data_IF_578188571630
#
_entry.id   IF_578188571630
#
_cell.length_a   1.000
_cell.length_b   1.000
_cell.length_c   1.000
_cell.angle_alpha   90.00
_cell.angle_beta   90.00
_cell.angle_gamma   90.00
#
_symmetry.space_group_name_H-M   'P 1'
#
loop_
_entity.id
_entity.type
_entity.pdbx_description
1 polymer ?
#
# COMPACT_ATOMS: atom_id res chain seq x y z
N UNK A 1 0.59 8.92 -7.32
CA UNK A 1 -0.40 10.17 -7.61
C UNK A 1 -1.86 9.94 -7.88
N UNK A 2 -2.70 10.45 -6.47
CA UNK A 2 -4.43 10.08 -7.17
C UNK A 2 -4.46 9.95 -8.62
N UNK A 3 -5.19 9.63 -8.92
CA UNK A 3 -5.82 9.50 -9.98
C UNK A 3 -6.81 10.12 -10.04
N UNK A 4 -6.86 11.99 -10.42
CA UNK A 4 -7.85 12.72 -10.18
C UNK A 4 -8.90 12.63 -11.26
N UNK A 5 -10.81 12.62 -10.97
CA UNK A 5 -11.56 12.62 -11.76
C UNK A 5 -12.22 13.62 -11.48
N UNK A 6 -12.35 14.61 -12.85
CA UNK A 6 -13.10 15.84 -13.15
C UNK A 6 -14.65 15.65 -13.60
N UNK A 7 -15.58 15.99 -12.94
CA UNK A 7 -16.94 16.39 -12.55
C UNK A 7 -17.54 17.52 -13.13
N UNK A 8 -18.24 17.69 -14.29
CA UNK A 8 -18.69 18.94 -14.86
C UNK A 8 -20.08 18.37 -14.48
N UNK A 9 -21.11 19.25 -13.80
CA UNK A 9 -22.38 19.22 -13.61
C UNK A 9 -23.01 20.40 -13.67
N UNK A 10 -24.05 20.16 -14.65
CA UNK A 10 -24.84 20.97 -15.46
C UNK A 10 -26.13 21.17 -14.74
N UNK A 11 -26.89 22.56 -14.52
CA UNK A 11 -28.56 22.35 -13.73
C UNK A 11 -29.03 23.40 -14.90
N UNK A 12 -30.89 23.18 -15.26
CA UNK A 12 -31.27 23.99 -16.40
C UNK A 12 -32.30 23.64 -15.62
N UNK A 13 -32.97 24.99 -15.43
CA UNK A 13 -34.55 25.10 -14.89
C UNK A 13 -35.40 24.95 -16.21
N UNK A 14 -36.46 25.20 -16.34
CA UNK A 14 -38.09 25.16 -17.12
C UNK A 14 -37.90 26.70 -17.67
N UNK A 15 -37.42 27.70 -17.89
CA UNK A 15 -37.37 28.89 -18.13
C UNK A 15 -35.87 28.42 -19.21
N UNK A 16 -35.03 27.97 -18.90
CA UNK A 16 -34.21 27.17 -19.92
C UNK A 16 -32.47 27.87 -19.22
N UNK A 17 -32.62 28.53 -17.89
CA UNK A 17 -31.49 28.96 -17.12
C UNK A 17 -30.47 27.87 -16.83
N UNK A 18 -29.26 28.38 -17.19
CA UNK A 18 -28.14 26.95 -16.75
C UNK A 18 -27.02 27.79 -16.02
N UNK A 19 -26.48 26.88 -14.68
CA UNK A 19 -25.93 26.68 -13.83
C UNK A 19 -24.48 25.74 -13.58
N UNK A 20 -23.41 25.62 -14.56
CA UNK A 20 -22.49 24.79 -14.38
C UNK A 20 -21.39 25.45 -13.25
N UNK A 21 -21.73 24.15 -12.65
CA UNK A 21 -20.15 23.88 -11.62
C UNK A 21 -19.09 22.83 -11.33
N UNK A 22 -18.22 23.24 -11.79
CA UNK A 22 -16.46 21.88 -11.87
C UNK A 22 -16.54 21.17 -10.42
N UNK A 23 -16.34 19.73 -10.36
CA UNK A 23 -16.11 19.42 -9.22
C UNK A 23 -14.73 18.25 -9.37
N UNK A 24 -14.33 17.69 -8.76
CA UNK A 24 -13.20 17.09 -8.51
C UNK A 24 -13.64 15.62 -7.36
N UNK A 25 -13.24 14.40 -7.68
CA UNK A 25 -12.84 13.40 -7.06
C UNK A 25 -11.22 13.02 -7.22
N UNK A 26 -11.49 12.17 -6.35
CA UNK A 26 -9.93 11.05 -6.31
C UNK A 26 -10.23 9.70 -6.20
N UNK A 27 -9.49 8.76 -6.66
CA UNK A 27 -9.62 7.18 -7.26
C UNK A 27 -8.52 7.11 -6.41
N UNK A 28 -8.56 6.78 -4.94
CA UNK A 28 -7.61 5.54 -4.20
C UNK A 28 -7.29 4.27 -4.95
N UNK A 29 -5.53 3.87 -4.81
CA UNK A 29 -5.06 3.04 -5.97
C UNK A 29 -4.47 2.32 -4.85
N UNK A 30 -4.20 0.64 -5.16
CA UNK A 30 -3.76 -0.24 -3.98
C UNK A 30 -2.60 -0.05 -4.04
N UNK A 31 -1.34 -0.19 -2.77
CA UNK A 31 -0.67 -0.32 -2.81
C UNK A 31 0.01 -1.56 -3.60
N UNK A 32 1.86 -0.79 -4.18
CA UNK A 32 2.22 -2.11 -4.95
C UNK A 32 3.41 -2.44 -4.00
N UNK A 33 3.86 -3.72 -4.19
CA UNK A 33 5.22 -4.10 -3.50
C UNK A 33 6.11 -4.23 -4.79
N UNK A 34 7.16 -3.38 -4.84
CA UNK A 34 8.19 -3.40 -5.49
C UNK A 34 8.94 -4.27 -5.23
N UNK A 35 9.61 -4.60 -3.70
CA UNK A 35 10.41 -6.16 -3.59
C UNK A 35 10.51 -6.39 -2.15
N UNK A 36 10.75 -7.68 -1.87
CA UNK A 36 11.19 -8.63 -0.81
C UNK A 36 12.36 -8.95 -0.36
N UNK A 37 13.15 -8.75 0.00
CA UNK A 37 14.31 -9.32 0.43
C UNK A 37 14.70 -9.96 1.71
N UNK A 38 14.92 -10.91 1.58
CA UNK A 38 15.65 -12.02 2.83
C UNK A 38 16.89 -12.17 2.63
N UNK A 39 17.58 -11.80 3.47
CA UNK A 39 19.28 -11.91 4.44
C UNK A 39 19.32 -12.28 5.23
N UNK A 40 20.14 -13.57 5.51
CA UNK A 40 20.22 -15.41 4.45
C UNK A 40 18.86 -15.26 4.01
N UNK A 41 18.91 -15.67 2.70
CA UNK A 41 18.11 -16.02 1.76
C UNK A 41 17.75 -17.50 1.94
N UNK A 42 19.07 -18.16 3.20
CA UNK A 42 18.76 -19.42 3.19
C UNK A 42 19.74 -19.27 4.98
N UNK A 43 18.79 -20.34 5.73
CA UNK A 43 19.16 -19.93 7.32
C UNK A 43 19.32 -21.94 7.71
N UNK A 44 19.78 -21.94 8.18
CA UNK A 44 19.45 -23.08 9.52
C UNK A 44 18.79 -23.25 10.50
N UNK A 45 18.07 -24.00 10.81
CA UNK A 45 17.08 -24.10 11.88
C UNK A 45 17.61 -23.46 13.12
N UNK A 46 16.72 -22.87 13.80
CA UNK A 46 16.81 -21.95 14.81
C UNK A 46 17.38 -20.40 14.78
N UNK A 47 18.28 -20.38 13.25
CA UNK A 47 18.93 -19.38 13.29
C UNK A 47 17.37 -18.76 12.37
N UNK A 48 18.27 -16.63 12.04
CA UNK A 48 17.61 -15.65 11.83
C UNK A 48 17.81 -15.25 10.63
N UNK A 49 16.93 -14.42 9.65
CA UNK A 49 16.97 -14.47 8.44
C UNK A 49 16.20 -12.65 8.88
N UNK A 50 16.73 -11.77 7.92
CA UNK A 50 16.08 -10.20 7.96
C UNK A 50 15.10 -10.58 6.61
N UNK A 51 13.83 -10.26 7.00
CA UNK A 51 13.19 -9.65 5.76
C UNK A 51 12.68 -8.44 5.89
N UNK A 52 13.17 -7.76 4.66
CA UNK A 52 12.66 -6.31 4.17
C UNK A 52 11.78 -6.17 3.40
N UNK A 53 10.41 -5.49 3.18
CA UNK A 53 9.32 -5.12 2.35
C UNK A 53 9.84 -3.98 1.64
N UNK A 54 10.13 -3.99 0.53
CA UNK A 54 9.87 -2.64 -0.25
C UNK A 54 8.51 -2.08 -0.78
N UNK A 55 7.58 -1.70 -0.58
CA UNK A 55 6.19 -1.20 -0.69
C UNK A 55 6.17 0.16 -1.10
N UNK A 56 5.05 0.75 -1.50
CA UNK A 56 5.16 2.15 -1.83
C UNK A 56 2.97 1.91 -1.79
N UNK A 57 2.34 2.75 -1.71
CA UNK A 57 1.03 3.27 -2.09
C UNK A 57 1.09 4.25 -2.87
N UNK A 58 0.56 4.65 -4.46
CA UNK A 58 0.83 5.74 -5.20
C UNK A 58 0.53 7.03 -4.48
N UNK A 59 -0.64 6.88 -3.68
CA UNK A 59 -1.32 8.19 -2.91
C UNK A 59 -0.04 8.71 -2.12
N UNK A 60 0.66 7.92 -1.52
CA UNK A 60 2.11 7.88 -0.37
C UNK A 60 1.15 8.03 0.95
N UNK A 61 -0.13 7.57 1.14
CA UNK A 61 -0.72 6.85 2.21
C UNK A 61 0.00 5.97 3.19
N UNK A 62 0.25 5.98 4.41
CA UNK A 62 0.57 4.97 5.73
C UNK A 62 0.27 3.56 5.25
N UNK A 63 0.81 2.21 5.04
CA UNK A 63 0.98 1.35 4.84
C UNK A 63 1.24 0.30 6.07
N UNK A 64 0.09 -0.19 6.54
CA UNK A 64 0.29 -1.42 7.15
C UNK A 64 0.80 -2.76 6.96
N UNK A 65 1.77 -3.50 7.20
CA UNK A 65 2.05 -4.72 7.05
C UNK A 65 1.71 -5.95 7.58
N UNK A 66 1.54 -7.10 7.01
CA UNK A 66 1.42 -8.43 7.90
C UNK A 66 1.89 -9.78 7.32
N UNK A 67 2.59 -10.10 8.13
CA UNK A 67 3.75 -11.39 7.38
C UNK A 67 3.58 -12.66 7.92
N UNK A 68 3.46 -13.61 7.65
CA UNK A 68 3.24 -15.37 8.10
C UNK A 68 4.23 -16.08 7.40
N UNK A 69 5.41 -16.79 7.81
CA UNK A 69 5.63 -17.81 7.39
C UNK A 69 5.34 -19.33 7.61
N UNK A 70 5.24 -20.09 6.77
CA UNK A 70 4.68 -21.28 6.70
C UNK A 70 5.27 -22.25 7.84
N UNK A 71 6.86 -21.77 8.21
CA UNK A 71 7.63 -22.80 8.93
C UNK A 71 8.70 -21.64 9.45
N UNK A 72 9.09 -21.92 10.72
CA UNK A 72 9.32 -20.84 11.80
C UNK A 72 8.47 -19.72 12.70
N UNK A 73 9.23 -19.26 12.74
CA UNK A 73 8.23 -17.65 13.25
C UNK A 73 8.97 -16.51 12.74
N UNK A 74 8.00 -15.27 12.62
CA UNK A 74 8.33 -14.01 12.69
C UNK A 74 7.93 -13.24 13.62
N UNK A 75 8.96 -12.36 13.72
CA UNK A 75 8.79 -11.19 15.03
C UNK A 75 9.29 -9.88 13.88
N UNK A 76 8.21 -8.61 14.57
CA UNK A 76 8.00 -7.62 14.04
C UNK A 76 9.26 -7.07 14.76
N UNK A 77 10.09 -5.69 14.21
CA UNK A 77 10.98 -4.83 14.44
C UNK A 77 10.32 -3.68 14.78
N UNK A 78 11.11 -2.68 15.09
CA UNK A 78 10.87 -1.06 15.41
C UNK A 78 10.85 -0.29 13.81
N UNK A 79 11.25 -0.90 12.96
CA UNK A 79 10.56 -0.69 11.40
C UNK A 79 9.32 -1.36 11.02
N UNK A 80 8.23 -0.75 10.29
CA UNK A 80 7.04 -1.30 10.20
C UNK A 80 7.51 -2.10 8.94
N UNK A 81 7.97 -2.10 8.31
CA UNK A 81 8.24 -2.99 7.03
C UNK A 81 9.26 -4.27 7.10
N UNK A 82 9.88 -4.00 8.32
CA UNK A 82 11.06 -5.30 8.13
C UNK A 82 10.71 -6.22 9.31
N UNK A 83 10.76 -6.99 9.73
CA UNK A 83 10.91 -8.23 9.97
C UNK A 83 11.81 -9.23 10.50
N UNK A 84 12.32 -10.08 11.17
CA UNK A 84 13.11 -11.37 11.98
C UNK A 84 12.35 -12.41 11.29
N UNK A 85 13.01 -13.40 10.61
CA UNK A 85 12.05 -14.68 10.58
C UNK A 85 13.25 -15.97 11.27
N UNK A 86 12.67 -16.59 12.32
CA UNK A 86 13.72 -17.35 12.84
C UNK A 86 13.21 -18.46 12.15
N UNK A 87 14.02 -19.68 11.64
CA UNK A 87 13.84 -21.30 11.28
C UNK A 87 13.32 -22.01 11.98
N UNK A 88 12.45 -22.72 11.93
CA UNK A 88 12.28 -23.79 13.23
C UNK A 88 13.37 -24.93 12.54
#
# INVERSE_FOLDING_TARGET
MAKTVQLRISVRDAAGNVTVIDAAGYVNEPPVIDEVIIDPPMVLAGNVARITVLARDPENEPLTFQIAASDGSIEPTDQPNVFLWRAA
#
